data_IF_414442680697
#
_entry.id   IF_414442680697
#
_cell.length_a   1.000
_cell.length_b   1.000
_cell.length_c   1.000
_cell.angle_alpha   90.00
_cell.angle_beta   90.00
_cell.angle_gamma   90.00
#
_symmetry.space_group_name_H-M   'P 1'
#
loop_
_entity.id
_entity.type
_entity.pdbx_description
1 polymer ?
#
# COMPACT_ATOMS: atom_id res chain seq x y z
N UNK A 1 54.73 -51.05 -32.78
CA UNK A 1 54.56 -51.42 -31.39
C UNK A 1 53.83 -50.73 -30.93
N UNK A 2 52.33 -50.93 -30.13
CA UNK A 2 51.45 -51.05 -29.60
C UNK A 2 51.87 -49.98 -28.20
N UNK A 3 51.15 -48.87 -27.53
CA UNK A 3 50.68 -49.15 -26.02
C UNK A 3 49.70 -48.04 -26.51
N UNK A 4 48.36 -48.53 -25.81
CA UNK A 4 46.80 -48.22 -25.79
C UNK A 4 47.33 -47.64 -24.32
N UNK A 5 46.75 -46.23 -23.79
CA UNK A 5 46.34 -45.85 -22.44
C UNK A 5 44.97 -45.52 -22.69
N UNK A 6 44.32 -46.14 -21.60
CA UNK A 6 43.19 -46.65 -21.00
C UNK A 6 42.62 -45.22 -20.09
N UNK A 7 41.22 -44.99 -21.08
CA UNK A 7 40.60 -43.89 -20.46
C UNK A 7 39.76 -44.28 -19.40
N UNK A 8 40.23 -43.95 -18.43
CA UNK A 8 39.51 -43.83 -16.79
C UNK A 8 38.07 -43.31 -17.01
N UNK A 9 36.84 -43.89 -16.72
CA UNK A 9 35.61 -43.07 -16.63
C UNK A 9 35.90 -42.88 -15.31
N UNK A 10 35.43 -41.80 -14.66
CA UNK A 10 35.08 -41.68 -13.34
C UNK A 10 33.88 -41.51 -13.27
N UNK A 11 32.95 -42.27 -12.69
CA UNK A 11 31.11 -42.05 -12.95
C UNK A 11 31.22 -41.18 -11.56
N UNK A 12 31.04 -40.14 -11.61
CA UNK A 12 30.57 -39.39 -10.44
C UNK A 12 28.73 -39.13 -10.23
N UNK A 13 28.76 -39.63 -9.25
CA UNK A 13 27.21 -39.46 -9.10
C UNK A 13 27.00 -37.81 -8.14
N UNK A 14 26.17 -37.60 -9.41
CA UNK A 14 25.09 -36.34 -8.80
C UNK A 14 24.21 -36.17 -7.85
N UNK A 15 24.02 -36.30 -6.23
CA UNK A 15 23.52 -36.55 -5.64
C UNK A 15 22.41 -34.82 -5.60
N UNK A 16 21.72 -35.25 -6.48
CA UNK A 16 20.41 -33.74 -6.29
C UNK A 16 20.04 -33.47 -4.96
N UNK A 17 20.45 -33.11 -4.21
CA UNK A 17 20.20 -32.33 -2.71
C UNK A 17 19.12 -31.25 -3.28
N UNK A 18 17.60 -31.76 -3.63
CA UNK A 18 16.94 -30.47 -3.01
C UNK A 18 16.78 -29.97 -1.86
N UNK A 19 17.20 -28.46 -1.84
CA UNK A 19 17.01 -27.81 -0.58
C UNK A 19 15.77 -27.33 -0.77
N UNK A 20 14.43 -27.69 -0.27
CA UNK A 20 13.54 -27.08 0.41
C UNK A 20 13.05 -25.82 1.26
N UNK A 21 13.79 -25.25 0.48
CA UNK A 21 13.26 -23.38 0.79
C UNK A 21 11.90 -23.50 1.68
N UNK A 22 11.75 -23.65 2.36
CA UNK A 22 10.64 -22.79 3.43
C UNK A 22 10.62 -21.33 3.50
N UNK A 23 10.17 -20.97 2.41
CA UNK A 23 9.90 -19.64 2.45
C UNK A 23 8.84 -18.89 3.55
N UNK A 24 9.16 -19.29 4.65
CA UNK A 24 8.14 -18.60 5.75
C UNK A 24 8.66 -16.64 5.82
N UNK A 25 7.72 -16.24 5.12
CA UNK A 25 7.41 -14.84 5.75
C UNK A 25 7.06 -14.58 6.52
N UNK A 26 8.15 -14.56 7.69
CA UNK A 26 7.85 -13.90 8.81
C UNK A 26 7.08 -12.54 8.45
N UNK A 27 5.90 -12.72 8.38
CA UNK A 27 5.98 -10.99 8.08
C UNK A 27 6.28 -10.01 9.40
N UNK A 28 6.83 -9.26 8.46
CA UNK A 28 7.84 -8.08 9.09
C UNK A 28 6.43 -7.11 9.91
N UNK A 29 6.59 -6.86 11.12
CA UNK A 29 5.64 -6.40 12.06
C UNK A 29 5.29 -4.67 11.96
N UNK A 30 3.90 -4.49 10.98
CA UNK A 30 3.59 -3.57 10.97
C UNK A 30 4.05 -2.22 11.78
N UNK A 31 5.34 -1.56 11.01
CA UNK A 31 5.09 -0.11 11.73
C UNK A 31 4.11 0.89 12.25
N UNK A 32 3.77 1.50 13.38
CA UNK A 32 2.60 2.13 13.66
C UNK A 32 3.26 3.11 13.82
N UNK A 33 2.38 4.65 13.78
CA UNK A 33 3.18 5.73 13.65
C UNK A 33 2.16 6.42 14.84
N UNK A 34 2.62 7.28 15.82
CA UNK A 34 1.79 8.79 16.23
C UNK A 34 1.44 9.61 15.83
N UNK A 35 0.11 10.31 15.74
CA UNK A 35 -0.31 11.68 14.76
C UNK A 35 1.02 12.55 14.19
N UNK A 36 1.77 12.95 15.30
CA UNK A 36 3.06 13.67 15.37
C UNK A 36 3.99 13.20 13.94
N UNK A 37 4.37 11.97 14.40
CA UNK A 37 5.42 11.22 13.61
C UNK A 37 4.85 11.44 11.72
N UNK A 38 3.81 10.68 11.83
CA UNK A 38 3.39 11.14 10.84
C UNK A 38 2.76 12.34 10.06
N UNK A 39 2.49 13.12 10.84
CA UNK A 39 2.13 14.50 10.04
C UNK A 39 3.62 14.98 9.82
N UNK A 40 4.47 14.83 10.48
CA UNK A 40 5.74 15.42 10.84
C UNK A 40 6.38 15.24 9.12
N UNK A 41 6.38 13.46 8.73
CA UNK A 41 6.71 13.14 7.47
C UNK A 41 6.15 13.73 6.37
N UNK A 42 4.83 13.30 6.37
CA UNK A 42 3.50 14.06 5.38
C UNK A 42 4.16 15.52 5.11
N UNK A 43 4.03 16.42 6.08
CA UNK A 43 4.44 17.91 5.81
C UNK A 43 5.38 18.64 5.14
N UNK A 44 6.73 17.54 5.53
CA UNK A 44 8.28 17.60 4.75
C UNK A 44 7.85 16.58 3.38
N UNK A 45 7.05 16.06 2.96
CA UNK A 45 6.91 16.05 1.58
C UNK A 45 5.76 16.80 1.06
N UNK A 46 5.28 17.87 1.50
CA UNK A 46 4.32 18.77 0.63
C UNK A 46 2.80 18.16 0.95
N UNK A 47 2.31 17.29 1.63
CA UNK A 47 1.11 16.73 1.68
C UNK A 47 0.29 17.58 2.62
N UNK A 48 -0.73 18.01 2.29
CA UNK A 48 -1.62 19.17 3.42
C UNK A 48 -2.50 18.17 4.12
N UNK A 49 -3.22 18.34 4.70
CA UNK A 49 -4.42 17.73 5.22
C UNK A 49 -5.49 18.52 5.73
N UNK A 50 -6.72 18.29 6.28
CA UNK A 50 -7.88 19.39 6.50
C UNK A 50 -9.15 18.09 7.06
N UNK A 51 -9.34 18.32 8.38
CA UNK A 51 -10.46 17.85 9.38
C UNK A 51 -11.52 19.08 9.62
N UNK A 52 -12.89 18.17 8.82
CA UNK A 52 -13.97 19.08 9.28
C UNK A 52 -14.51 19.84 10.61
N UNK A 53 -13.92 18.35 11.58
CA UNK A 53 -13.80 18.87 12.78
C UNK A 53 -12.71 19.55 13.48
N UNK A 54 -11.50 20.11 12.53
CA UNK A 54 -10.70 20.51 13.15
C UNK A 54 -9.48 20.13 13.97
N UNK A 55 -10.07 18.63 14.17
CA UNK A 55 -9.00 17.58 15.26
C UNK A 55 -8.18 16.53 14.58
N UNK A 56 -7.67 16.03 15.38
CA UNK A 56 -6.89 14.57 15.41
C UNK A 56 -7.59 13.31 16.13
N UNK A 57 -8.29 13.69 16.72
CA UNK A 57 -8.42 13.04 17.58
C UNK A 57 -8.96 11.49 17.01
N UNK A 58 -8.46 10.34 16.87
CA UNK A 58 -8.78 9.14 16.30
C UNK A 58 -10.13 8.75 16.73
N UNK A 59 -10.99 8.91 17.90
CA UNK A 59 -12.24 8.22 18.39
C UNK A 59 -13.49 9.71 17.97
N UNK A 60 -13.22 10.04 16.99
CA UNK A 60 -13.99 11.37 16.56
C UNK A 60 -13.74 10.90 15.53
N UNK A 61 -14.87 10.57 14.31
CA UNK A 61 -15.62 10.68 13.20
C UNK A 61 -15.08 11.93 11.95
N UNK A 62 -15.74 13.16 13.04
CA UNK A 62 -15.16 14.31 12.40
C UNK A 62 -13.40 15.32 12.36
N UNK A 63 -12.65 14.47 12.86
CA UNK A 63 -11.45 14.67 12.92
C UNK A 63 -10.45 13.59 11.75
N UNK A 64 -9.25 14.42 11.33
CA UNK A 64 -8.45 13.02 10.45
C UNK A 64 -7.25 13.17 11.35
N UNK A 65 -7.27 11.22 11.59
CA UNK A 65 -6.58 11.16 12.81
C UNK A 65 -5.50 10.43 11.91
N UNK A 66 -3.93 10.76 12.19
CA UNK A 66 -2.75 9.89 12.04
C UNK A 66 -2.27 8.62 12.86
N UNK A 67 -3.32 8.60 14.22
CA UNK A 67 -3.04 7.94 15.48
C UNK A 67 -3.22 6.13 14.73
N UNK A 68 -1.85 5.72 15.44
CA UNK A 68 -1.83 4.16 14.99
C UNK A 68 -1.95 4.04 13.31
N UNK A 69 -1.32 4.97 12.43
CA UNK A 69 -1.22 5.12 11.03
C UNK A 69 -0.23 4.02 10.86
N UNK A 70 -0.39 3.15 9.78
CA UNK A 70 0.63 2.54 9.27
C UNK A 70 2.13 3.48 8.38
N UNK A 71 3.61 2.95 8.66
CA UNK A 71 4.10 3.54 8.05
C UNK A 71 4.07 3.56 6.43
N UNK A 72 3.77 2.56 6.11
CA UNK A 72 3.83 2.02 4.56
C UNK A 72 2.42 3.21 3.83
N UNK A 73 1.37 3.10 4.73
CA UNK A 73 0.30 4.11 4.07
C UNK A 73 1.28 5.52 4.14
N UNK A 74 1.49 6.32 5.30
CA UNK A 74 2.15 7.63 5.06
C UNK A 74 3.54 7.35 3.66
N UNK A 75 4.14 6.64 3.28
CA UNK A 75 5.38 6.36 2.53
C UNK A 75 4.59 6.32 1.06
N UNK A 76 3.03 5.54 1.13
CA UNK A 76 2.07 5.67 -0.09
C UNK A 76 1.82 6.81 -0.66
N UNK A 77 1.66 7.89 0.82
CA UNK A 77 1.05 9.02 0.63
C UNK A 77 2.14 10.06 -0.16
N UNK A 78 3.16 9.98 0.32
CA UNK A 78 5.16 10.63 -0.01
C UNK A 78 5.62 10.30 -1.38
N UNK A 79 5.25 8.77 -1.69
CA UNK A 79 5.28 8.10 -3.05
C UNK A 79 4.09 9.16 -4.13
N UNK A 80 3.22 8.74 -3.96
CA UNK A 80 1.87 9.44 -4.47
C UNK A 80 2.45 10.88 -4.88
N UNK A 81 2.29 11.61 -3.81
CA UNK A 81 2.80 13.00 -3.72
C UNK A 81 4.06 13.41 -5.05
N UNK A 82 5.33 12.60 -4.52
CA UNK A 82 6.10 12.11 -5.78
C UNK A 82 6.42 11.99 -6.84
N UNK A 83 5.50 11.01 -6.91
CA UNK A 83 5.40 10.44 -8.60
C UNK A 83 4.47 11.29 -9.27
N UNK A 84 3.33 11.87 -8.90
CA UNK A 84 2.08 12.52 -9.34
C UNK A 84 2.71 14.00 -9.60
N UNK A 85 3.45 14.94 -8.28
CA UNK A 85 3.98 15.69 -8.68
C UNK A 85 2.58 16.45 -8.29
N UNK A 86 1.42 16.19 -7.95
CA UNK A 86 -0.61 17.12 -7.60
C UNK A 86 0.18 17.48 -6.16
N UNK A 87 -1.17 18.28 -5.69
CA UNK A 87 -1.49 18.78 -4.79
C UNK A 87 -2.01 17.40 -4.09
N UNK A 88 -1.40 17.11 -2.96
CA UNK A 88 -2.25 15.62 -2.00
C UNK A 88 -3.13 16.64 -0.43
N UNK A 89 -4.16 16.37 -0.80
CA UNK A 89 -5.03 17.33 0.65
C UNK A 89 -5.75 15.90 1.34
N UNK A 90 -5.18 15.44 2.51
CA UNK A 90 -5.67 14.34 3.30
C UNK A 90 -6.37 14.61 4.03
N UNK A 91 -8.10 13.58 3.53
CA UNK A 91 -9.21 14.61 4.11
C UNK A 91 -9.64 13.19 5.53
N UNK A 92 -9.24 11.68 5.82
CA UNK A 92 -9.37 11.09 6.24
C UNK A 92 -8.29 9.99 6.59
N UNK A 93 -8.43 9.40 7.90
CA UNK A 93 -7.41 8.46 8.11
C UNK A 93 -7.94 7.57 8.92
N UNK A 94 -7.34 7.10 10.34
CA UNK A 94 -7.08 6.55 11.21
C UNK A 94 -8.32 6.59 12.15
N UNK A 95 -9.35 7.41 12.09
CA UNK A 95 -10.32 7.56 12.63
C UNK A 95 -11.31 6.91 12.84
N UNK A 96 -12.43 6.69 13.42
CA UNK A 96 -13.57 6.15 13.54
C UNK A 96 -14.95 6.56 12.55
N UNK A 97 -15.95 6.05 12.16
CA UNK A 97 -16.78 5.76 11.14
C UNK A 97 -16.68 5.44 10.00
N UNK A 98 -15.59 4.66 9.40
CA UNK A 98 -15.31 4.02 8.75
C UNK A 98 -15.54 2.21 8.97
N UNK A 99 -15.58 1.42 7.78
CA UNK A 99 -16.09 0.59 7.84
C UNK A 99 -15.02 -0.41 8.04
N UNK A 100 -15.37 -1.34 9.00
CA UNK A 100 -14.04 -2.28 9.72
C UNK A 100 -13.83 -3.53 8.94
N UNK A 101 -12.66 -3.80 9.19
CA UNK A 101 -11.99 -4.91 8.36
C UNK A 101 -10.86 -5.05 8.61
N UNK A 102 -9.91 -6.20 8.24
CA UNK A 102 -8.20 -6.07 8.40
C UNK A 102 -7.39 -4.98 7.74
N UNK A 103 -7.84 -4.89 6.03
CA UNK A 103 -7.09 -3.47 5.93
C UNK A 103 -8.03 -2.00 5.93
N UNK A 104 -8.50 -1.79 6.85
CA UNK A 104 -8.91 -0.21 7.33
C UNK A 104 -8.48 0.54 7.53
N UNK A 105 -9.27 1.77 7.19
CA UNK A 105 -8.58 2.98 7.80
C UNK A 105 -8.31 3.32 9.29
N UNK A 106 -9.14 2.37 10.23
CA UNK A 106 -8.97 2.14 11.79
C UNK A 106 -7.34 1.10 11.61
N UNK A 107 -7.67 0.59 10.73
CA UNK A 107 -5.90 -0.14 11.35
C UNK A 107 -4.73 0.47 10.36
N UNK A 108 -4.70 1.45 9.79
CA UNK A 108 -4.35 2.39 9.65
C UNK A 108 -3.44 1.91 7.89
N UNK A 109 -4.46 0.82 7.32
CA UNK A 109 -4.11 0.69 5.80
C UNK A 109 -4.74 1.57 4.79
N UNK A 110 -5.32 2.55 5.27
CA UNK A 110 -6.24 3.53 4.67
C UNK A 110 -6.11 5.13 4.79
N UNK A 111 -6.03 5.77 3.70
CA UNK A 111 -6.17 7.26 3.72
C UNK A 111 -6.47 7.59 2.65
N UNK A 112 -8.20 8.58 2.81
CA UNK A 112 -8.46 9.58 1.82
C UNK A 112 -7.91 10.55 1.91
N UNK A 113 -8.49 11.41 0.49
CA UNK A 113 -7.20 12.62 0.02
C UNK A 113 -8.85 12.96 -0.95
N UNK A 114 -8.31 14.27 -0.53
CA UNK A 114 -9.28 15.12 -1.77
C UNK A 114 -9.36 14.97 -3.34
N UNK A 115 -10.12 14.77 -4.28
CA UNK A 115 -10.41 14.85 -5.54
C UNK A 115 -9.88 16.27 -5.78
N UNK A 116 -8.98 15.98 -6.85
CA UNK A 116 -8.78 17.60 -7.72
C UNK A 116 -8.28 16.61 -9.34
N UNK A 117 -8.14 17.75 -10.30
CA UNK A 117 -8.16 17.10 -11.68
C UNK A 117 -6.42 16.25 -11.84
N UNK A 118 -5.59 17.00 -11.55
CA UNK A 118 -4.18 15.90 -11.55
C UNK A 118 -4.12 14.97 -10.99
N UNK A 119 -5.00 14.80 -9.87
CA UNK A 119 -4.88 13.32 -8.97
C UNK A 119 -5.33 12.61 -9.73
N UNK A 120 -6.70 12.62 -10.12
CA UNK A 120 -7.86 12.51 -11.33
C UNK A 120 -7.26 11.88 -12.00
N UNK A 121 -6.92 12.74 -13.15
CA UNK A 121 -5.87 12.36 -14.52
C UNK A 121 -4.55 11.11 -13.88
N UNK A 122 -3.70 11.47 -12.95
CA UNK A 122 -2.97 10.33 -12.47
C UNK A 122 -3.07 9.46 -12.48
N UNK A 123 -4.52 9.12 -11.84
CA UNK A 123 -4.63 7.66 -11.06
C UNK A 123 -5.24 6.82 -12.46
N UNK A 124 -6.11 7.91 -12.99
CA UNK A 124 -6.62 7.26 -14.34
C UNK A 124 -5.82 7.03 -15.28
N UNK A 125 -4.92 7.81 -15.48
CA UNK A 125 -3.89 6.84 -16.97
C UNK A 125 -2.63 6.61 -16.43
N UNK A 126 -2.37 6.49 -15.31
CA UNK A 126 -1.03 5.77 -15.10
C UNK A 126 -1.31 4.38 -13.94
N UNK A 127 -2.28 3.67 -13.51
CA UNK A 127 -3.37 3.03 -12.88
C UNK A 127 -3.73 1.82 -13.54
N UNK A 128 -3.51 0.55 -13.46
CA UNK A 128 -4.66 -0.43 -14.12
C UNK A 128 -6.30 -0.24 -13.75
N UNK A 129 -7.31 0.31 -14.46
CA UNK A 129 -8.72 -0.26 -13.83
C UNK A 129 -9.15 -1.68 -13.65
N UNK A 130 -9.25 -2.14 -12.32
CA UNK A 130 -9.53 -2.91 -12.24
C UNK A 130 -11.98 -2.66 -11.42
N UNK A 131 -12.16 -3.77 -11.57
CA UNK A 131 -13.68 -3.88 -10.94
C UNK A 131 -13.84 -3.03 -10.18
N UNK A 132 -15.32 -2.30 -10.52
CA UNK A 132 -16.28 -1.63 -9.70
C UNK A 132 -16.55 -2.09 -8.58
N UNK A 133 -16.61 -1.49 -7.39
CA UNK A 133 -16.74 -2.18 -6.08
C UNK A 133 -18.34 -2.34 -6.27
N UNK A 134 -18.80 -3.13 -5.25
CA UNK A 134 -20.55 -3.11 -5.25
C UNK A 134 -21.23 -2.33 -4.50
N UNK A 135 -20.43 -1.17 -3.91
CA UNK A 135 -21.12 0.07 -3.68
C UNK A 135 -21.00 1.31 -5.14
N UNK A 136 -20.60 0.74 -6.48
CA UNK A 136 -20.25 1.48 -7.37
C UNK A 136 -19.29 2.78 -7.28
N UNK A 137 -18.04 2.56 -6.43
CA UNK A 137 -17.17 3.20 -6.63
C UNK A 137 -16.17 2.45 -7.54
N UNK A 138 -15.37 3.34 -8.93
CA UNK A 138 -14.91 3.02 -9.39
C UNK A 138 -13.19 2.55 -9.04
N UNK A 139 -12.49 1.66 -9.68
CA UNK A 139 -11.53 1.41 -8.89
C UNK A 139 -10.44 1.27 -9.51
N UNK A 140 -9.09 1.79 -9.76
CA UNK A 140 -7.58 1.78 -10.03
C UNK A 140 -6.75 0.78 -9.16
N UNK A 141 -6.03 0.54 -9.83
CA UNK A 141 -4.71 -0.23 -9.02
C UNK A 141 -3.51 0.02 -9.22
N UNK A 142 -2.59 0.59 -8.50
CA UNK A 142 -1.14 1.08 -8.64
C UNK A 142 -0.46 -0.49 -8.99
N UNK A 143 1.31 -0.11 -9.70
CA UNK A 143 1.86 -0.98 -9.72
C UNK A 143 2.62 -1.53 -8.71
N UNK A 144 2.35 -1.06 -7.35
CA UNK A 144 2.85 -1.48 -6.20
C UNK A 144 1.86 -2.16 -5.71
N UNK A 145 0.47 -2.62 -6.20
CA UNK A 145 -0.83 -3.01 -5.64
C UNK A 145 -1.67 -2.39 -4.91
N UNK A 146 -1.34 -0.82 -4.39
CA UNK A 146 -2.13 -0.24 -3.73
C UNK A 146 -3.38 -0.23 -4.60
N UNK A 147 -4.56 -0.18 -4.25
CA UNK A 147 -6.29 0.30 -4.74
C UNK A 147 -6.27 1.60 -4.05
N UNK A 148 -7.23 2.45 -5.49
CA UNK A 148 -7.23 3.68 -5.20
C UNK A 148 -9.23 3.67 -5.87
N UNK A 149 -10.02 3.85 -4.89
CA UNK A 149 -10.96 3.81 -4.86
C UNK A 149 -11.92 5.36 -5.16
N UNK A 150 -12.43 5.61 -6.17
CA UNK A 150 -13.57 7.24 -6.14
C UNK A 150 -14.67 6.37 -6.13
N UNK A 151 -15.21 7.28 -4.77
CA UNK A 151 -16.39 7.27 -4.15
C UNK A 151 -17.20 8.93 -4.25
N UNK A 152 -16.65 9.34 -5.31
CA UNK A 152 -16.81 10.35 -5.74
C UNK A 152 -16.63 12.17 -5.60
N UNK A 153 -16.46 11.88 -3.52
CA UNK A 153 -16.13 13.33 -3.44
C UNK A 153 -14.68 13.00 -2.95
N UNK A 154 -14.25 11.87 -2.66
CA UNK A 154 -12.81 11.59 -2.14
C UNK A 154 -12.09 10.27 -3.10
N UNK A 155 -10.81 10.30 -2.51
CA UNK A 155 -10.40 9.18 -3.00
C UNK A 155 -10.21 8.09 -1.77
N UNK A 156 -10.67 7.14 -1.74
CA UNK A 156 -10.41 5.88 -0.86
C UNK A 156 -9.46 5.06 -1.39
N UNK A 157 -8.42 5.47 -0.53
CA UNK A 157 -7.03 4.50 -0.57
C UNK A 157 -6.48 3.56 0.07
N UNK A 158 -6.57 2.44 -0.12
CA UNK A 158 -5.70 1.44 0.42
C UNK A 158 -4.32 1.11 0.23
N UNK A 159 -3.27 1.14 1.05
CA UNK A 159 -2.34 1.20 1.02
C UNK A 159 -1.19 -0.36 1.41
N UNK A 160 -0.69 -1.25 0.05
CA UNK A 160 -0.67 -2.54 0.91
C UNK A 160 0.62 -2.50 1.10
N UNK A 161 1.89 -1.72 0.25
CA UNK A 161 3.61 -1.93 1.03
C UNK A 161 3.84 -3.27 0.09
N UNK A 162 3.32 -3.83 -0.71
CA UNK A 162 3.67 -5.13 -1.72
C UNK A 162 2.86 -6.31 -0.96
N UNK A 163 2.15 -6.04 0.11
CA UNK A 163 1.65 -6.90 0.27
C UNK A 163 0.73 -7.88 -0.40
N UNK A 164 0.62 -8.57 -1.07
CA UNK A 164 -0.45 -9.40 -2.11
C UNK A 164 -1.64 -9.85 -1.84
N UNK A 165 -1.77 -9.96 -0.08
CA UNK A 165 -2.95 -10.61 0.44
C UNK A 165 -3.82 -9.61 0.67
N UNK A 166 -3.53 -8.04 1.14
CA UNK A 166 -3.71 -6.85 0.90
C UNK A 166 -4.16 -6.47 -0.14
N UNK A 167 -3.19 -6.52 -0.85
CA UNK A 167 -3.76 -6.33 -2.65
C UNK A 167 -4.91 -6.86 -3.00
N UNK A 168 -5.12 -8.01 -3.13
CA UNK A 168 -6.18 -9.02 -3.04
C UNK A 168 -7.61 -8.77 -2.43
N UNK A 169 -7.39 -8.81 -1.38
CA UNK A 169 -8.23 -7.92 -0.12
C UNK A 169 -9.12 -6.91 -1.04
N UNK A 170 -8.44 -5.85 -1.20
CA UNK A 170 -8.54 -4.34 -1.72
C UNK A 170 -9.24 -4.00 -3.02
N UNK A 171 -8.95 -5.68 -3.36
CA UNK A 171 -9.18 -5.52 -4.91
C UNK A 171 -10.65 -5.95 -5.49
N UNK A 172 -10.83 -7.27 -4.02
CA UNK A 172 -12.59 -7.97 -4.45
C UNK A 172 -13.38 -7.01 -4.75
#
# INVERSE_FOLDING_TARGET
MMIRQRTLLVSGSLAAATVLALSGTAGAAVVKLSQSAAASQLSAAGVTHSSSGGCTTRSNSTCTSYEQINQATVDGLRTLKSASKCAINVTGGTEVGHAAGTYSHYNGYKADISRNTCVDSYVTNSFTRIATRSDGATRWRSSAGNVYANEGTHWDITYCGGDASCTAAASA
#
